data_IF_305064373494
#
_entry.id   IF_305064373494
#
_cell.length_a   1.000
_cell.length_b   1.000
_cell.length_c   1.000
_cell.angle_alpha   90.00
_cell.angle_beta   90.00
_cell.angle_gamma   90.00
#
_symmetry.space_group_name_H-M   'P 1'
#
loop_
_entity.id
_entity.type
_entity.pdbx_description
1 polymer ?
#
# COMPACT_ATOMS: atom_id res chain seq x y z
N UNK A 1 -0.50 6.14 20.29
CA UNK A 1 0.23 6.90 19.53
C UNK A 1 -0.29 6.47 18.15
N UNK A 2 -1.22 6.77 16.82
CA UNK A 2 -0.81 7.04 15.24
C UNK A 2 -0.41 7.91 14.86
N UNK A 3 0.50 6.95 13.80
CA UNK A 3 1.21 8.09 12.93
C UNK A 3 0.45 8.03 11.60
N UNK A 4 1.15 9.21 10.87
CA UNK A 4 0.82 9.13 9.09
C UNK A 4 2.02 8.05 8.87
N UNK A 5 1.59 6.98 7.43
CA UNK A 5 2.60 6.14 6.83
C UNK A 5 1.34 6.44 5.36
N UNK A 6 2.96 6.99 4.74
CA UNK A 6 3.39 6.62 3.22
C UNK A 6 3.38 5.71 2.75
N UNK A 7 1.98 4.70 1.98
CA UNK A 7 2.43 3.40 1.53
C UNK A 7 2.49 2.93 0.23
N UNK A 8 3.27 2.85 -0.46
CA UNK A 8 3.72 2.76 -2.07
C UNK A 8 3.22 1.37 -1.98
N UNK A 9 2.48 1.11 -3.26
CA UNK A 9 1.84 -0.15 -3.52
C UNK A 9 1.88 -0.16 -5.35
N UNK A 10 1.58 -1.76 -5.46
CA UNK A 10 1.39 -1.66 -7.28
C UNK A 10 0.24 -2.83 -7.34
N UNK A 11 -0.98 -2.54 -8.19
CA UNK A 11 -1.74 -3.51 -8.46
C UNK A 11 -1.15 -4.54 -8.67
N UNK A 12 -1.63 -5.92 -8.43
CA UNK A 12 -1.12 -6.96 -9.24
C UNK A 12 -1.35 -7.24 -10.90
N UNK A 13 -0.82 -7.24 -11.59
CA UNK A 13 -0.92 -6.87 -12.95
C UNK A 13 -1.48 -8.67 -13.19
N UNK A 14 -1.99 -9.03 -14.18
CA UNK A 14 -2.41 -10.30 -14.99
C UNK A 14 -1.25 -10.52 -15.87
N UNK A 15 -0.53 -8.90 -16.49
CA UNK A 15 0.50 -9.03 -17.76
C UNK A 15 1.97 -9.47 -17.21
N UNK A 16 2.77 -10.40 -17.36
CA UNK A 16 3.97 -10.08 -16.61
C UNK A 16 4.93 -8.94 -17.11
N UNK A 17 4.69 -8.21 -18.05
CA UNK A 17 5.24 -7.66 -18.98
C UNK A 17 4.76 -6.01 -18.16
N UNK A 18 3.95 -5.92 -17.76
CA UNK A 18 3.33 -4.48 -17.16
C UNK A 18 4.08 -4.06 -15.85
N UNK A 19 5.11 -3.38 -15.87
CA UNK A 19 5.60 -2.17 -15.34
C UNK A 19 4.64 -1.65 -14.45
N UNK A 20 3.51 -1.98 -14.28
CA UNK A 20 2.39 -1.57 -13.35
C UNK A 20 3.18 -0.32 -12.76
N UNK A 21 1.96 0.93 -12.60
CA UNK A 21 2.22 2.52 -12.17
C UNK A 21 2.56 1.95 -10.34
N UNK A 22 3.53 2.47 -10.12
CA UNK A 22 3.46 2.71 -8.39
C UNK A 22 2.75 3.70 -7.89
N UNK A 23 1.24 3.51 -7.15
CA UNK A 23 0.61 4.26 -6.27
C UNK A 23 1.35 4.34 -4.99
N UNK A 24 0.70 5.27 -4.25
CA UNK A 24 1.46 6.04 -2.69
C UNK A 24 -0.01 6.38 -2.35
N UNK A 25 -0.48 6.39 -1.16
CA UNK A 25 -1.11 6.42 -0.22
C UNK A 25 -0.70 6.93 0.79
N UNK A 26 -1.59 7.97 1.80
CA UNK A 26 -1.08 8.22 3.51
C UNK A 26 -2.42 7.81 3.99
N UNK A 27 -1.95 6.57 5.00
CA UNK A 27 -3.01 6.19 6.31
C UNK A 27 -2.87 6.20 7.47
N UNK A 28 -3.24 6.84 8.35
CA UNK A 28 -3.19 7.01 9.58
C UNK A 28 -3.72 5.60 10.23
N UNK A 29 -2.47 5.37 10.93
CA UNK A 29 -2.06 4.00 11.61
C UNK A 29 -1.49 3.77 13.11
N UNK A 30 -1.48 2.94 13.39
CA UNK A 30 -1.02 2.55 14.76
C UNK A 30 0.99 2.11 14.76
N UNK A 31 0.71 1.25 13.58
CA UNK A 31 1.82 1.06 13.36
C UNK A 31 2.29 0.17 11.49
N UNK A 32 3.39 -0.04 11.14
CA UNK A 32 3.67 -0.30 10.12
C UNK A 32 2.73 -1.20 9.56
N UNK A 33 2.38 -2.11 10.10
CA UNK A 33 1.62 -3.59 9.32
C UNK A 33 -0.05 -2.97 9.64
N UNK A 34 -0.35 -2.40 10.45
CA UNK A 34 -1.81 -1.91 10.36
C UNK A 34 -1.86 -1.00 9.37
N UNK A 35 -0.51 0.03 9.15
CA UNK A 35 -1.16 0.34 7.86
C UNK A 35 -0.87 -0.25 6.38
N UNK A 36 0.16 -1.01 6.58
CA UNK A 36 -0.14 -1.78 5.24
C UNK A 36 -1.58 -2.51 4.92
N UNK A 37 -2.27 -3.34 6.26
CA UNK A 37 -3.09 -3.62 6.41
C UNK A 37 -4.38 -3.11 5.80
N UNK A 38 -4.47 -2.20 6.04
CA UNK A 38 -5.21 -0.76 5.72
C UNK A 38 -5.19 -0.56 4.05
N UNK A 39 -4.09 -0.41 3.76
CA UNK A 39 -3.64 -0.23 2.51
C UNK A 39 -4.13 -1.65 1.48
N UNK A 40 -4.08 -2.66 1.75
CA UNK A 40 -4.18 -3.91 1.28
C UNK A 40 -6.01 -4.13 1.65
N UNK A 41 -6.63 -4.16 2.17
CA UNK A 41 -8.08 -3.79 2.57
C UNK A 41 -8.60 -3.18 1.65
N UNK A 42 -8.21 -1.84 1.79
CA UNK A 42 -8.77 -0.72 0.83
C UNK A 42 -8.34 -0.75 -0.52
N UNK A 43 -7.52 -1.19 -0.80
CA UNK A 43 -6.92 -0.93 -2.53
C UNK A 43 -6.56 -2.37 -3.08
N UNK A 44 -6.99 -3.91 -2.33
CA UNK A 44 -6.88 -5.02 -3.14
C UNK A 44 -8.11 -5.15 -4.10
N UNK A 45 -9.05 -4.64 -4.03
CA UNK A 45 -10.41 -4.64 -4.70
C UNK A 45 -10.64 -6.25 -5.54
N UNK A 46 -10.33 -7.38 -5.05
CA UNK A 46 -10.28 -8.26 -5.53
C UNK A 46 -9.01 -8.76 -6.92
N UNK A 47 -8.13 -8.18 -7.23
CA UNK A 47 -7.22 -8.19 -7.82
C UNK A 47 -5.35 -8.50 -6.94
N UNK A 48 -6.23 -8.08 -5.76
CA UNK A 48 -4.84 -8.35 -5.14
C UNK A 48 -3.99 -7.00 -5.29
N UNK A 49 -2.94 -6.32 -3.65
CA UNK A 49 -1.97 -5.25 -3.97
C UNK A 49 -0.51 -5.93 -3.29
N UNK A 50 0.54 -5.27 -4.09
CA UNK A 50 1.99 -5.87 -3.42
C UNK A 50 2.34 -4.07 -2.95
N UNK A 51 2.53 -4.54 -1.76
CA UNK A 51 3.01 -3.24 -0.84
C UNK A 51 4.60 -3.19 -0.98
N UNK A 52 5.11 -2.21 -1.99
CA UNK A 52 6.55 -1.80 -1.98
C UNK A 52 7.18 -1.27 -0.98
N UNK A 53 6.83 -0.26 -0.21
CA UNK A 53 7.50 0.31 0.82
C UNK A 53 6.43 1.34 1.48
N UNK A 54 6.56 0.94 3.02
CA UNK A 54 5.90 1.99 4.33
C UNK A 54 6.52 2.75 4.94
N UNK A 55 6.88 3.83 5.09
CA UNK A 55 7.17 5.04 5.79
C UNK A 55 6.56 5.43 7.09
N UNK A 56 6.78 5.96 7.85
CA UNK A 56 5.77 6.67 8.58
C UNK A 56 6.35 8.11 8.32
N UNK A 57 5.29 9.25 8.12
CA UNK A 57 5.36 10.81 7.83
C UNK A 57 5.05 11.30 9.11
N UNK A 58 6.79 12.12 9.35
CA UNK A 58 6.61 12.67 10.47
C UNK A 58 5.52 13.52 10.42
#
# INVERSE_FOLDING_TARGET
>A
MSGRYEVKFRYKSTSPTSRGSVNATTVTATSISDARNQVIASHSYGKGVTIISVVKKS
#
